data_IF_323416007154
#
_entry.id   IF_323416007154
#
_cell.length_a   1.000
_cell.length_b   1.000
_cell.length_c   1.000
_cell.angle_alpha   90.00
_cell.angle_beta   90.00
_cell.angle_gamma   90.00
#
_symmetry.space_group_name_H-M   'P 1'
#
loop_
_entity.id
_entity.type
_entity.pdbx_description
1 polymer ?
#
# COMPACT_ATOMS: atom_id res chain seq x y z
N UNK A 1 35.13 14.56 40.91
CA UNK A 1 33.69 14.73 41.49
C UNK A 1 32.85 15.07 40.18
N UNK A 2 32.22 14.04 39.55
CA UNK A 2 31.73 14.16 38.56
C UNK A 2 30.25 14.32 38.95
N UNK A 3 29.67 15.86 38.25
CA UNK A 3 28.18 16.81 38.69
C UNK A 3 27.18 15.55 38.00
N UNK A 4 26.67 15.31 39.60
CA UNK A 4 24.96 14.65 39.04
C UNK A 4 23.96 15.46 37.68
N UNK A 5 23.34 14.86 37.03
CA UNK A 5 22.85 15.81 35.88
C UNK A 5 21.77 16.52 36.78
N UNK A 6 21.42 17.89 36.16
CA UNK A 6 20.35 18.44 36.91
C UNK A 6 18.64 17.87 36.36
N UNK A 7 18.07 17.40 37.25
CA UNK A 7 16.39 17.02 36.82
C UNK A 7 15.99 18.43 36.95
N UNK A 8 15.57 18.33 35.04
CA UNK A 8 14.82 19.41 34.34
C UNK A 8 13.31 19.28 34.76
N UNK A 9 12.61 19.70 35.09
CA UNK A 9 10.69 18.89 34.96
C UNK A 9 10.36 19.52 33.45
N UNK A 10 10.26 18.95 33.03
CA UNK A 10 9.40 19.32 31.73
C UNK A 10 7.72 18.71 31.58
N UNK A 11 6.96 19.81 32.69
CA UNK A 11 5.56 19.84 32.54
C UNK A 11 4.90 19.39 31.41
N UNK A 12 4.70 18.07 31.56
CA UNK A 12 3.31 17.09 31.09
C UNK A 12 2.75 16.64 32.62
N UNK A 13 1.88 16.55 32.46
CA UNK A 13 0.87 15.70 33.47
C UNK A 13 0.60 14.68 33.56
N UNK A 14 1.60 13.36 33.08
CA UNK A 14 1.09 12.27 33.48
C UNK A 14 1.09 11.59 35.02
N UNK A 15 -0.65 11.20 35.42
CA UNK A 15 -0.52 10.69 36.80
C UNK A 15 0.34 9.16 36.83
N UNK A 16 1.51 9.64 37.49
CA UNK A 16 2.33 8.08 37.87
C UNK A 16 1.87 7.03 38.82
N UNK A 17 1.19 6.06 38.26
CA UNK A 17 0.96 5.07 39.31
C UNK A 17 2.42 3.99 39.35
N UNK A 18 2.72 4.15 40.70
CA UNK A 18 3.30 3.26 41.93
C UNK A 18 4.84 3.04 40.80
N UNK A 19 5.80 3.72 40.42
CA UNK A 19 7.17 3.52 40.01
C UNK A 19 7.60 4.46 39.82
N UNK A 20 9.29 5.17 40.48
CA UNK A 20 10.34 6.35 39.65
C UNK A 20 10.22 5.91 38.26
N UNK A 21 9.32 6.61 37.62
CA UNK A 21 10.15 6.71 36.56
C UNK A 21 10.95 7.77 36.25
N UNK A 22 12.19 7.14 35.49
CA UNK A 22 13.61 7.09 35.36
C UNK A 22 14.01 8.40 34.28
N UNK A 23 13.80 9.54 34.43
CA UNK A 23 14.25 10.39 32.73
C UNK A 23 15.73 10.87 33.06
N UNK A 24 16.20 10.98 31.42
CA UNK A 24 17.82 11.51 31.34
C UNK A 24 17.93 11.59 29.52
N UNK A 25 18.60 12.48 29.80
CA UNK A 25 19.39 12.79 28.07
C UNK A 25 20.44 11.51 27.91
N UNK A 26 20.06 11.32 27.46
CA UNK A 26 21.51 10.49 27.05
C UNK A 26 22.04 10.83 25.74
N UNK A 27 23.56 10.61 25.63
CA UNK A 27 24.60 10.76 24.43
C UNK A 27 25.27 9.75 24.06
N UNK A 28 25.23 9.52 22.59
CA UNK A 28 26.22 8.08 22.08
C UNK A 28 27.24 8.31 21.79
N UNK A 29 28.22 7.70 21.56
CA UNK A 29 29.61 8.17 20.92
C UNK A 29 29.63 8.68 19.44
N UNK A 30 28.08 8.16 18.63
CA UNK A 30 28.12 8.22 17.37
C UNK A 30 27.32 9.55 17.07
N UNK A 31 27.05 10.11 18.14
CA UNK A 31 25.96 11.75 17.68
C UNK A 31 24.54 11.17 18.00
N UNK A 32 24.36 10.17 18.04
CA UNK A 32 22.31 10.01 17.97
C UNK A 32 22.23 10.33 19.61
N UNK A 33 21.40 10.80 19.80
CA UNK A 33 20.54 11.17 21.39
C UNK A 33 19.59 10.61 21.56
N UNK A 34 19.11 10.60 22.86
CA UNK A 34 18.13 10.01 23.25
C UNK A 34 17.42 10.99 24.51
N UNK A 35 16.25 11.43 24.12
CA UNK A 35 15.33 12.24 25.50
C UNK A 35 14.29 11.61 26.18
N UNK A 36 14.07 11.05 27.04
CA UNK A 36 12.83 10.46 27.97
C UNK A 36 13.26 9.40 28.62
N UNK A 37 12.62 8.18 29.20
CA UNK A 37 12.19 7.61 30.14
C UNK A 37 13.58 6.54 29.72
N UNK A 38 13.89 5.77 31.25
CA UNK A 38 14.99 5.37 30.85
C UNK A 38 14.36 3.95 32.31
N UNK A 39 14.80 2.36 31.80
CA UNK A 39 14.59 1.42 32.91
C UNK A 39 15.57 1.22 33.97
N UNK A 40 17.14 1.76 33.92
CA UNK A 40 17.95 2.15 34.25
C UNK A 40 18.74 3.11 34.71
N UNK A 41 19.60 4.17 35.33
CA UNK A 41 20.44 5.12 34.93
C UNK A 41 21.97 4.32 34.62
N UNK A 42 22.05 3.31 35.17
CA UNK A 42 23.82 2.66 35.17
C UNK A 42 23.57 2.29 34.06
N UNK A 43 22.44 1.32 33.37
CA UNK A 43 22.73 0.90 31.93
C UNK A 43 22.31 1.49 31.16
N UNK A 44 22.19 3.05 31.11
CA UNK A 44 21.12 3.92 29.90
C UNK A 44 19.90 2.81 29.03
N UNK A 45 19.33 2.57 29.44
CA UNK A 45 18.42 1.59 28.79
C UNK A 45 16.69 2.49 28.38
N UNK A 46 16.31 2.97 27.30
CA UNK A 46 15.18 3.51 26.99
C UNK A 46 14.13 2.26 27.49
N UNK A 47 13.36 3.24 28.23
CA UNK A 47 12.40 2.45 28.34
C UNK A 47 10.64 3.47 28.84
N UNK A 48 9.50 3.36 28.40
CA UNK A 48 8.59 4.16 28.02
C UNK A 48 8.85 5.08 27.39
N UNK A 49 8.34 6.01 27.33
CA UNK A 49 8.06 6.83 26.50
C UNK A 49 9.42 8.13 26.19
N UNK A 50 9.67 8.60 25.37
CA UNK A 50 11.19 8.98 24.51
C UNK A 50 11.20 9.27 23.21
N UNK A 51 12.29 10.01 22.71
CA UNK A 51 12.56 10.79 21.51
C UNK A 51 13.95 10.30 21.04
N UNK A 52 14.23 9.59 20.44
CA UNK A 52 15.11 9.54 19.76
C UNK A 52 15.99 9.74 18.39
N UNK A 53 16.83 10.43 18.05
CA UNK A 53 17.59 11.34 17.43
C UNK A 53 18.55 10.53 16.79
N UNK A 54 18.56 10.50 15.26
CA UNK A 54 19.43 9.77 15.02
C UNK A 54 20.72 10.68 14.44
N UNK A 55 21.87 9.80 13.89
CA UNK A 55 23.57 10.75 13.89
C UNK A 55 23.23 11.51 12.92
N UNK A 56 22.38 11.92 11.56
CA UNK A 56 22.34 12.40 10.95
C UNK A 56 21.21 13.70 11.47
N UNK A 57 20.96 14.01 12.24
CA UNK A 57 19.77 14.67 12.37
C UNK A 57 20.39 15.82 12.76
N UNK A 58 20.21 16.92 12.37
CA UNK A 58 20.36 18.09 11.82
C UNK A 58 21.70 18.43 10.99
N UNK A 59 22.23 17.66 10.06
CA UNK A 59 23.21 18.04 8.93
C UNK A 59 22.73 18.07 8.04
N UNK A 60 23.06 18.73 7.06
CA UNK A 60 22.80 19.75 6.08
C UNK A 60 22.38 18.53 5.12
N UNK A 61 22.02 18.45 3.92
CA UNK A 61 21.79 17.44 2.79
C UNK A 61 21.44 18.21 1.44
N UNK A 62 21.98 18.20 0.23
CA UNK A 62 21.54 18.94 -0.83
C UNK A 62 20.19 17.43 -1.39
N UNK A 63 18.77 18.37 -1.37
CA UNK A 63 18.12 16.89 -1.61
C UNK A 63 17.29 18.14 -2.79
N UNK A 64 17.11 17.57 -4.31
CA UNK A 64 16.93 17.79 -5.08
C UNK A 64 17.87 19.72 -5.40
N UNK A 65 18.99 19.39 -5.49
CA UNK A 65 19.59 21.07 -5.70
C UNK A 65 19.60 21.86 -4.16
N UNK A 66 18.74 21.95 -3.09
CA UNK A 66 18.40 22.55 -1.98
C UNK A 66 18.96 22.07 -1.12
N UNK A 67 19.48 23.09 -0.42
CA UNK A 67 20.18 22.53 1.18
C UNK A 67 19.13 22.51 2.40
N UNK A 68 18.79 21.37 2.67
CA UNK A 68 18.25 20.79 3.76
C UNK A 68 18.55 20.22 4.71
N UNK A 69 18.25 21.20 6.03
CA UNK A 69 18.24 19.52 7.22
C UNK A 69 18.24 18.75 7.20
N UNK A 70 18.32 17.67 7.50
CA UNK A 70 17.94 16.24 7.89
C UNK A 70 17.63 15.87 9.05
N UNK A 71 16.20 15.74 9.23
CA UNK A 71 15.47 15.66 10.40
C UNK A 71 14.81 14.06 10.41
N UNK A 72 15.79 13.51 11.39
CA UNK A 72 15.93 12.12 11.62
C UNK A 72 15.72 12.08 12.78
N UNK A 73 13.66 10.87 13.47
CA UNK A 73 14.09 11.42 14.85
C UNK A 73 12.41 9.48 14.60
N UNK A 74 12.61 9.01 16.16
CA UNK A 74 11.72 8.56 16.48
C UNK A 74 11.00 9.52 18.16
N UNK A 75 9.66 9.13 17.75
CA UNK A 75 9.35 9.79 19.27
C UNK A 75 8.42 8.82 19.56
N UNK A 76 7.98 7.93 20.66
CA UNK A 76 7.48 7.15 21.13
C UNK A 76 8.05 5.90 21.89
N UNK A 77 6.76 5.11 22.25
CA UNK A 77 7.34 4.11 23.49
C UNK A 77 8.57 3.15 22.97
N UNK A 78 9.51 3.00 24.06
CA UNK A 78 10.59 1.66 24.40
C UNK A 78 10.43 1.18 25.07
N UNK A 79 10.65 -0.25 25.22
CA UNK A 79 10.72 -1.32 25.90
C UNK A 79 12.31 -2.09 25.69
N UNK A 80 12.84 -2.17 26.87
CA UNK A 80 14.69 -2.73 27.13
C UNK A 80 15.43 -1.89 25.35
N UNK A 81 15.13 -0.86 25.43
CA UNK A 81 16.25 -0.05 24.42
C UNK A 81 15.61 -0.13 22.83
N UNK A 82 14.33 -0.86 22.55
CA UNK A 82 13.95 -0.99 21.38
C UNK A 82 12.42 0.03 21.12
N UNK A 83 11.96 0.01 20.21
CA UNK A 83 10.72 0.58 19.73
C UNK A 83 10.08 -0.53 20.19
N UNK A 84 8.77 0.31 21.15
CA UNK A 84 7.75 -0.67 21.31
C UNK A 84 6.20 0.10 21.42
N UNK A 85 4.55 -0.72 20.79
CA UNK A 85 4.08 -0.04 21.10
C UNK A 85 4.16 1.36 19.83
N UNK A 86 3.12 2.34 20.67
CA UNK A 86 2.72 3.57 19.72
C UNK A 86 4.11 4.35 19.52
N UNK A 87 4.35 5.03 18.39
CA UNK A 87 5.88 5.77 17.74
C UNK A 87 5.56 6.16 16.42
N UNK A 88 6.45 7.54 16.12
CA UNK A 88 6.52 8.13 15.15
C UNK A 88 8.19 8.12 14.98
N UNK A 89 8.03 7.92 13.47
CA UNK A 89 9.41 8.23 13.03
C UNK A 89 9.17 9.03 11.52
N UNK A 90 10.56 10.26 11.99
CA UNK A 90 10.49 11.10 10.77
C UNK A 90 12.15 10.72 9.99
N UNK A 91 12.00 11.23 8.79
CA UNK A 91 12.87 10.94 8.06
C UNK A 91 12.85 11.68 6.94
N UNK A 92 13.66 13.32 6.95
CA UNK A 92 13.89 14.23 5.79
C UNK A 92 13.99 13.69 4.55
N UNK A 93 13.64 13.87 3.02
CA UNK A 93 13.76 13.00 2.30
C UNK A 93 13.00 11.83 1.72
N UNK A 94 12.89 10.96 2.86
CA UNK A 94 12.78 9.63 2.39
C UNK A 94 11.57 9.38 3.11
N UNK A 95 11.03 8.84 4.21
CA UNK A 95 9.55 9.08 4.33
C UNK A 95 9.40 9.21 5.95
N UNK A 96 8.06 9.07 6.22
CA UNK A 96 7.48 9.46 7.68
C UNK A 96 6.78 8.07 7.81
N UNK A 97 6.49 7.56 9.37
CA UNK A 97 5.41 6.37 9.87
C UNK A 97 5.29 6.63 11.02
N UNK A 98 3.69 6.52 11.41
CA UNK A 98 3.21 6.94 12.69
C UNK A 98 2.39 5.58 13.03
N UNK A 99 2.61 5.02 13.78
CA UNK A 99 1.74 3.29 13.85
C UNK A 99 2.38 2.85 15.28
N UNK A 100 2.63 1.19 14.97
CA UNK A 100 2.74 0.60 16.42
C UNK A 100 3.84 -0.09 15.79
N UNK A 101 4.34 -0.26 17.19
CA UNK A 101 6.03 -1.03 16.70
C UNK A 101 6.34 -2.19 17.33
N UNK A 102 6.92 -3.23 17.20
CA UNK A 102 7.68 -4.23 17.61
C UNK A 102 8.94 -4.84 17.41
N UNK A 103 9.47 -4.42 18.32
CA UNK A 103 11.25 -5.06 18.73
C UNK A 103 11.90 -4.39 17.51
N UNK A 104 11.31 -2.79 17.52
CA UNK A 104 11.93 -2.01 16.28
C UNK A 104 11.67 -2.12 15.50
N UNK A 105 10.78 -3.41 14.65
CA UNK A 105 9.62 -3.39 13.18
C UNK A 105 8.69 -2.79 13.62
N UNK A 106 7.91 -2.15 12.14
CA UNK A 106 6.69 -1.39 12.00
C UNK A 106 6.17 -2.69 12.33
N UNK A 107 5.02 -3.14 13.08
CA UNK A 107 3.81 -3.99 13.61
C UNK A 107 2.55 -3.23 13.35
N UNK A 108 1.87 -4.10 13.37
CA UNK A 108 0.14 -3.33 13.81
C UNK A 108 -0.34 -2.42 13.00
N UNK A 109 -1.48 -1.52 13.36
CA UNK A 109 -1.73 -0.67 12.57
C UNK A 109 -0.91 0.50 12.42
N UNK A 110 -0.49 1.05 11.21
CA UNK A 110 0.13 2.23 11.35
C UNK A 110 -0.02 3.24 9.56
N UNK A 111 0.36 3.94 9.17
CA UNK A 111 0.58 5.11 7.90
C UNK A 111 2.13 5.17 7.96
N UNK A 112 2.34 5.06 7.15
CA UNK A 112 3.98 4.90 6.15
C UNK A 112 3.51 5.68 4.58
N UNK A 113 4.44 6.92 4.92
CA UNK A 113 4.41 8.14 4.02
C UNK A 113 5.50 8.59 3.12
N UNK A 114 5.53 8.83 1.71
CA UNK A 114 6.89 8.91 1.38
C UNK A 114 6.82 10.49 0.54
N UNK A 115 8.04 10.94 1.17
CA UNK A 115 8.55 12.32 0.78
C UNK A 115 8.44 12.80 -0.55
N UNK A 116 7.85 14.20 -0.62
CA UNK A 116 7.91 14.62 -1.70
C UNK A 116 7.07 13.88 -2.56
N UNK A 117 5.70 12.81 -2.17
CA UNK A 117 4.67 12.20 -3.34
C UNK A 117 3.68 12.17 -2.80
N UNK A 118 2.61 12.05 -3.47
CA UNK A 118 1.33 11.48 -2.98
C UNK A 118 1.75 9.58 -2.57
N UNK A 119 2.49 9.46 -2.35
CA UNK A 119 2.57 7.94 -2.26
C UNK A 119 2.63 7.97 -0.30
N UNK A 120 1.37 6.85 -0.05
CA UNK A 120 1.37 6.32 1.24
C UNK A 120 0.93 4.91 1.17
N UNK A 121 0.63 4.15 2.56
CA UNK A 121 0.07 3.23 2.75
C UNK A 121 -0.51 3.21 4.13
N UNK A 122 -1.86 3.06 4.73
CA UNK A 122 -2.50 3.28 5.50
C UNK A 122 -3.06 1.41 6.16
N UNK A 123 -2.54 0.68 6.94
CA UNK A 123 -3.32 -0.64 6.61
C UNK A 123 -2.08 -1.35 8.25
N UNK A 124 -2.49 -2.26 7.73
CA UNK A 124 -1.45 -3.53 8.94
C UNK A 124 -0.40 -3.71 8.63
N UNK A 125 1.38 -3.47 9.59
CA UNK A 125 2.28 -4.38 9.24
C UNK A 125 2.51 -5.28 10.15
N UNK A 126 3.43 -6.30 9.38
CA UNK A 126 3.78 -7.26 10.52
C UNK A 126 5.83 -7.31 9.78
N UNK A 127 6.47 -6.96 11.33
CA UNK A 127 7.87 -6.91 10.86
C UNK A 127 8.43 -6.18 9.66
N UNK A 128 8.15 -4.83 9.46
CA UNK A 128 8.13 -3.96 8.11
C UNK A 128 7.15 -4.45 7.04
N UNK A 129 6.68 -5.75 6.78
CA UNK A 129 6.24 -5.93 5.97
C UNK A 129 4.78 -5.80 5.50
N UNK A 130 4.29 -4.86 4.91
CA UNK A 130 2.62 -4.54 4.82
C UNK A 130 1.50 -5.79 4.77
N UNK A 131 0.72 -5.90 5.10
CA UNK A 131 -0.06 -7.13 5.22
C UNK A 131 -1.39 -6.81 4.84
N UNK A 132 -1.85 -5.91 4.95
CA UNK A 132 -3.43 -5.38 4.52
C UNK A 132 -3.71 -4.13 4.67
N UNK A 133 -4.43 -3.24 3.99
CA UNK A 133 -4.84 -1.51 4.02
C UNK A 133 -5.13 -1.50 2.52
N UNK A 134 -4.89 -0.11 2.63
CA UNK A 134 -4.90 0.83 1.50
C UNK A 134 -3.30 1.44 1.09
N UNK A 135 -3.42 1.35 -0.32
CA UNK A 135 -1.68 1.97 -0.73
C UNK A 135 -2.44 2.49 -1.57
N UNK A 136 -2.14 3.90 -1.75
CA UNK A 136 -2.50 5.12 -2.75
C UNK A 136 -0.80 5.14 -3.09
N UNK A 137 -1.16 5.16 -4.35
CA UNK A 137 0.39 5.26 -5.28
C UNK A 137 0.02 6.31 -5.96
N UNK A 138 -0.56 7.39 -6.44
CA UNK A 138 -0.61 8.47 -6.35
C UNK A 138 -2.23 9.25 -6.72
N UNK A 139 -2.53 10.18 -7.33
CA UNK A 139 -4.29 11.20 -6.69
C UNK A 139 -4.99 10.14 -7.69
N UNK A 140 -4.31 9.40 -9.01
CA UNK A 140 -5.25 8.54 -9.65
C UNK A 140 -5.32 7.05 -9.35
N UNK A 141 -4.31 6.54 -8.18
CA UNK A 141 -4.06 5.39 -8.20
C UNK A 141 -3.98 4.57 -7.37
N UNK A 142 -4.87 3.82 -6.80
CA UNK A 142 -5.21 3.64 -5.04
C UNK A 142 -5.49 1.63 -4.97
N UNK A 143 -4.62 1.46 -4.43
CA UNK A 143 -4.80 -0.61 -4.35
C UNK A 143 -5.68 -0.83 -3.01
N UNK A 144 -6.49 -1.53 -2.51
CA UNK A 144 -7.25 -1.45 -1.27
C UNK A 144 -7.38 -3.22 -1.13
N UNK A 145 -6.38 -3.69 -0.66
CA UNK A 145 -6.23 -5.56 -0.18
C UNK A 145 -5.18 -5.86 0.84
N UNK A 146 -4.92 -7.24 0.69
CA UNK A 146 -3.79 -7.72 1.15
C UNK A 146 -2.76 -7.74 0.47
N UNK A 147 -1.68 -8.24 0.77
CA UNK A 147 -0.09 -7.76 0.60
C UNK A 147 0.81 -9.08 1.14
N UNK A 148 1.64 -10.07 -0.03
CA UNK A 148 2.72 -10.64 0.12
C UNK A 148 3.84 -9.74 -0.22
N UNK A 149 5.22 -9.89 0.70
CA UNK A 149 6.58 -9.10 0.35
C UNK A 149 6.18 -7.87 -0.27
N UNK A 150 5.26 -6.59 0.28
CA UNK A 150 5.13 -5.71 0.01
C UNK A 150 4.62 -5.44 -1.13
N UNK A 151 3.75 -6.67 -1.91
CA UNK A 151 2.92 -6.57 -3.36
C UNK A 151 1.32 -7.10 -2.89
N UNK A 152 0.77 -6.33 -3.46
CA UNK A 152 -0.80 -6.96 -3.85
C UNK A 152 -0.92 -8.57 -4.09
N UNK A 153 -1.24 -9.12 -3.33
CA UNK A 153 -2.00 -10.39 -3.26
C UNK A 153 -2.79 -10.85 -2.57
N UNK A 154 -3.26 -11.84 -3.72
CA UNK A 154 -4.84 -12.15 -3.02
C UNK A 154 -5.87 -11.63 -3.55
N UNK A 155 -7.23 -11.29 -2.66
CA UNK A 155 -7.99 -10.20 -2.68
C UNK A 155 -7.82 -8.72 -2.81
N UNK A 156 -8.26 -8.12 -3.87
CA UNK A 156 -8.08 -6.50 -3.93
C UNK A 156 -8.81 -5.85 -4.82
N UNK A 157 -8.55 -4.99 -4.67
CA UNK A 157 -9.26 -3.87 -5.25
C UNK A 157 -8.39 -2.38 -5.91
N UNK A 158 -8.23 -2.02 -6.88
CA UNK A 158 -7.49 -1.21 -7.63
C UNK A 158 -8.18 -0.45 -8.61
N UNK A 159 -7.37 0.64 -8.40
CA UNK A 159 -8.42 1.93 -9.04
C UNK A 159 -7.35 2.88 -9.78
N UNK A 160 -8.11 2.91 -11.15
CA UNK A 160 -6.78 3.57 -11.97
C UNK A 160 -7.92 4.65 -12.19
N UNK A 161 -7.30 5.76 -12.96
CA UNK A 161 -8.22 6.98 -13.70
C UNK A 161 -9.51 6.87 -13.80
N UNK A 162 -9.94 5.37 -14.83
CA UNK A 162 -10.92 5.42 -15.82
C UNK A 162 -11.30 4.41 -15.00
N UNK A 163 -10.39 2.90 -14.61
CA UNK A 163 -11.20 1.73 -14.73
C UNK A 163 -10.61 1.69 -13.00
N UNK A 164 -11.97 0.37 -12.88
CA UNK A 164 -11.63 -0.02 -11.70
C UNK A 164 -11.80 -1.76 -11.78
N UNK A 165 -10.67 -2.43 -11.13
CA UNK A 165 -10.33 -4.01 -11.05
C UNK A 165 -10.41 -4.49 -9.85
N UNK A 166 -11.73 -5.40 -9.15
CA UNK A 166 -11.79 -6.03 -8.06
C UNK A 166 -11.75 -7.88 -8.50
N UNK A 167 -10.56 -8.10 -7.88
CA UNK A 167 -10.22 -9.81 -8.29
C UNK A 167 -9.20 -9.79 -7.39
N UNK A 168 -8.56 -11.31 -7.98
CA UNK A 168 -7.36 -11.95 -7.05
C UNK A 168 -6.50 -10.82 -8.02
N UNK A 169 -5.01 -11.24 -6.84
CA UNK A 169 -3.64 -10.42 -7.38
C UNK A 169 -2.51 -11.59 -7.02
N UNK A 170 -1.58 -11.72 -7.60
CA UNK A 170 -0.29 -12.29 -7.57
C UNK A 170 0.76 -11.21 -7.68
N UNK A 171 1.81 -11.04 -6.73
CA UNK A 171 3.06 -10.44 -6.73
C UNK A 171 2.95 -9.82 -7.54
N UNK A 172 1.56 -8.49 -7.06
CA UNK A 172 1.60 -6.28 -7.54
C UNK A 172 0.23 -7.07 -8.87
N UNK A 173 0.14 -8.28 -9.75
CA UNK A 173 -0.57 -7.88 -11.19
C UNK A 173 -2.01 -8.84 -10.71
N UNK A 174 -2.34 -8.58 -11.83
CA UNK A 174 -3.72 -9.27 -12.01
C UNK A 174 -4.02 -10.41 -12.28
N UNK A 175 -5.00 -10.87 -11.53
CA UNK A 175 -4.40 -12.65 -11.83
C UNK A 175 -5.89 -13.42 -11.56
N UNK A 176 -5.85 -14.94 -11.46
CA UNK A 176 -7.62 -15.67 -11.30
C UNK A 176 -8.29 -15.03 -11.49
N UNK A 177 -9.13 -14.61 -10.81
CA UNK A 177 -10.60 -14.16 -11.21
C UNK A 177 -11.01 -12.77 -10.88
N UNK A 178 -11.37 -11.93 -12.09
CA UNK A 178 -11.47 -10.70 -11.33
C UNK A 178 -12.76 -9.99 -12.37
N UNK A 179 -13.31 -9.03 -12.11
CA UNK A 179 -13.65 -7.82 -12.38
C UNK A 179 -13.15 -6.67 -12.69
N UNK A 180 -13.36 -6.10 -14.05
CA UNK A 180 -13.06 -4.68 -14.54
C UNK A 180 -14.00 -3.81 -14.78
N UNK A 181 -13.87 -2.88 -14.76
CA UNK A 181 -14.67 -2.05 -15.32
C UNK A 181 -14.42 -0.50 -15.45
N UNK A 182 -14.36 -0.06 -16.63
CA UNK A 182 -13.86 1.09 -17.40
C UNK A 182 -14.79 1.98 -17.86
N UNK A 183 -14.50 3.25 -17.37
CA UNK A 183 -15.30 4.55 -17.65
C UNK A 183 -14.64 4.89 -18.73
N UNK A 184 -15.36 5.04 -19.96
CA UNK A 184 -15.62 5.60 -20.64
C UNK A 184 -16.83 6.76 -20.97
N UNK A 185 -15.89 8.23 -21.84
CA UNK A 185 -16.98 8.68 -22.59
C UNK A 185 -18.50 8.53 -22.92
N UNK A 186 -18.23 7.18 -23.86
CA UNK A 186 -19.61 6.49 -24.43
C UNK A 186 -20.44 5.51 -23.73
N UNK A 187 -19.88 5.14 -22.39
CA UNK A 187 -20.36 4.24 -21.65
C UNK A 187 -19.44 3.26 -20.73
N UNK A 188 -20.07 2.46 -20.25
CA UNK A 188 -18.85 1.37 -19.30
C UNK A 188 -18.64 0.15 -19.74
N UNK A 189 -17.43 -0.55 -20.21
CA UNK A 189 -17.11 -1.58 -20.57
C UNK A 189 -17.10 -2.58 -18.99
N UNK A 190 -17.39 -3.59 -19.32
CA UNK A 190 -17.41 -4.39 -18.30
C UNK A 190 -16.78 -5.60 -18.90
N UNK A 191 -15.78 -6.23 -17.80
CA UNK A 191 -15.02 -7.93 -18.17
C UNK A 191 -15.28 -8.31 -16.80
N UNK A 192 -15.55 -9.73 -16.86
CA UNK A 192 -15.69 -10.80 -15.59
C UNK A 192 -15.25 -12.11 -16.11
N UNK A 193 -14.15 -12.15 -15.72
CA UNK A 193 -13.72 -13.33 -15.80
C UNK A 193 -11.83 -13.80 -15.71
N UNK A 194 -10.95 -14.36 -16.39
CA UNK A 194 -9.75 -14.95 -16.30
C UNK A 194 -8.76 -13.74 -15.77
N UNK A 195 -7.92 -13.79 -15.73
CA UNK A 195 -6.67 -13.24 -15.54
C UNK A 195 -5.59 -13.40 -15.37
N UNK A 196 -4.31 -12.91 -16.02
CA UNK A 196 -3.02 -14.17 -16.23
C UNK A 196 -1.92 -12.78 -16.03
N UNK A 197 -0.96 -12.12 -15.54
CA UNK A 197 -0.41 -11.40 -15.36
C UNK A 197 -0.98 -10.05 -16.32
N UNK A 198 -1.86 -9.09 -15.42
CA UNK A 198 -2.40 -8.44 -16.32
C UNK A 198 -3.58 -8.45 -16.71
N UNK A 199 -3.53 -9.69 -17.48
CA UNK A 199 -4.10 -9.88 -19.22
C UNK A 199 -5.11 -10.48 -18.81
N UNK A 200 -6.25 -10.24 -19.47
CA UNK A 200 -7.55 -11.12 -19.51
C UNK A 200 -7.17 -12.46 -20.45
N UNK A 201 -7.18 -13.74 -20.06
CA UNK A 201 -7.31 -15.01 -20.58
C UNK A 201 -8.45 -15.79 -20.03
N UNK A 202 -8.58 -17.52 -20.51
CA UNK A 202 -8.83 -18.28 -20.10
C UNK A 202 -11.33 -17.48 -20.62
N UNK A 203 -11.80 -18.25 -20.23
CA UNK A 203 -13.48 -17.95 -20.24
C UNK A 203 -13.47 -16.80 -19.19
N UNK A 204 -14.43 -15.90 -20.08
CA UNK A 204 -14.47 -14.26 -19.44
C UNK A 204 -16.12 -13.86 -20.49
N UNK A 205 -16.55 -13.40 -19.78
CA UNK A 205 -18.04 -12.33 -19.94
C UNK A 205 -17.35 -10.64 -20.41
N UNK A 206 -17.60 -10.09 -21.61
CA UNK A 206 -17.61 -8.67 -21.73
C UNK A 206 -18.45 -8.04 -22.21
N UNK A 207 -18.85 -6.77 -21.70
CA UNK A 207 -20.21 -6.04 -22.19
C UNK A 207 -19.11 -5.05 -22.71
N UNK A 208 -19.16 -4.65 -23.87
CA UNK A 208 -18.18 -3.56 -24.81
C UNK A 208 -18.96 -2.02 -24.69
N UNK A 209 -20.37 -2.08 -23.92
CA UNK A 209 -21.25 -1.13 -23.36
C UNK A 209 -21.75 -0.29 -24.90
N UNK A 210 -21.54 -0.53 -25.44
CA UNK A 210 -21.91 -0.08 -27.04
C UNK A 210 -22.74 -1.23 -27.63
N UNK A 211 -23.21 -1.95 -26.68
CA UNK A 211 -24.64 -2.93 -27.30
C UNK A 211 -24.33 -4.16 -27.25
N UNK A 212 -22.45 -4.43 -28.03
CA UNK A 212 -22.07 -6.04 -28.06
C UNK A 212 -21.76 -6.30 -26.29
N UNK A 213 -21.84 -8.10 -26.35
CA UNK A 213 -21.42 -8.61 -25.67
C UNK A 213 -21.20 -9.97 -25.98
N UNK A 214 -19.60 -10.37 -25.53
CA UNK A 214 -18.67 -11.42 -25.51
C UNK A 214 -18.91 -12.67 -24.50
N UNK A 215 -19.36 -13.78 -24.64
CA UNK A 215 -18.98 -15.07 -23.87
C UNK A 215 -18.63 -16.17 -24.39
N UNK A 216 -17.08 -16.12 -24.11
CA UNK A 216 -16.17 -17.22 -24.74
C UNK A 216 -14.78 -17.19 -24.07
N UNK A 217 -13.75 -17.92 -25.04
CA UNK A 217 -12.41 -17.85 -24.62
C UNK A 217 -11.39 -16.27 -24.77
N UNK A 218 -10.59 -15.97 -24.33
CA UNK A 218 -9.80 -15.00 -24.29
C UNK A 218 -8.15 -15.89 -24.26
N UNK A 219 -7.17 -15.12 -25.18
CA UNK A 219 -5.77 -15.00 -24.92
C UNK A 219 -5.47 -13.66 -25.38
N UNK A 220 -4.58 -13.36 -24.27
CA UNK A 220 -3.60 -12.08 -24.06
C UNK A 220 -4.87 -10.82 -24.22
N UNK A 221 -5.95 -10.64 -23.45
CA UNK A 221 -6.81 -9.40 -24.09
C UNK A 221 -7.47 -9.48 -24.87
N UNK A 222 -7.55 -10.87 -26.06
CA UNK A 222 -7.85 -10.92 -27.53
C UNK A 222 -9.11 -12.07 -27.10
N UNK A 223 -10.31 -11.75 -27.74
CA UNK A 223 -10.99 -13.08 -28.09
C UNK A 223 -10.30 -14.13 -28.50
N UNK A 224 -10.43 -15.35 -28.45
CA UNK A 224 -9.96 -16.46 -28.88
C UNK A 224 -10.18 -17.92 -28.83
N UNK A 225 -10.39 -18.73 -29.92
CA UNK A 225 -11.18 -20.10 -29.48
C UNK A 225 -12.80 -20.06 -29.62
N UNK A 226 -13.51 -20.64 -28.77
CA UNK A 226 -15.17 -20.76 -28.99
C UNK A 226 -15.39 -19.92 -28.24
N UNK A 227 -16.28 -18.97 -28.88
CA UNK A 227 -17.14 -17.93 -27.91
C UNK A 227 -18.61 -17.41 -28.86
N UNK A 228 -19.19 -16.78 -27.93
CA UNK A 228 -20.23 -15.89 -29.05
C UNK A 228 -20.68 -14.42 -28.50
N UNK A 229 -20.56 -13.54 -29.86
CA UNK A 229 -21.01 -12.15 -29.55
C UNK A 229 -22.54 -12.31 -29.78
N UNK A 230 -23.19 -11.16 -29.16
CA UNK A 230 -24.24 -10.98 -28.69
C UNK A 230 -24.27 -9.30 -29.07
N UNK A 231 -25.42 -9.02 -29.93
CA UNK A 231 -25.67 -7.54 -30.48
C UNK A 231 -26.93 -7.44 -29.11
N UNK A 232 -27.12 -6.30 -28.44
CA UNK A 232 -27.78 -6.23 -27.11
C UNK A 232 -28.68 -5.13 -27.43
N UNK A 233 -28.25 -3.91 -28.64
CA UNK A 233 -28.93 -2.51 -28.69
C UNK A 233 -28.69 -2.47 -30.37
N UNK A 234 -29.88 -1.66 -30.35
CA UNK A 234 -29.80 -0.92 -32.27
C UNK A 234 -30.38 -1.99 -32.64
N UNK A 235 -30.35 -1.58 -34.23
CA UNK A 235 -30.85 -2.46 -35.57
C UNK A 235 -30.77 -4.07 -35.30
N UNK A 236 -30.03 -4.35 -34.86
CA UNK A 236 -29.22 -5.40 -34.70
C UNK A 236 -29.52 -6.09 -33.17
N UNK A 237 -30.07 -5.92 -32.29
CA UNK A 237 -30.30 -6.09 -31.41
C UNK A 237 -31.17 -7.73 -31.10
N UNK A 238 -30.54 -8.48 -30.48
CA UNK A 238 -31.01 -10.07 -30.10
C UNK A 238 -30.43 -10.94 -31.68
N UNK A 239 -29.34 -10.28 -32.07
CA UNK A 239 -28.66 -11.52 -33.03
C UNK A 239 -27.32 -11.70 -32.35
N UNK A 240 -26.99 -12.82 -32.47
CA UNK A 240 -25.92 -13.61 -32.33
C UNK A 240 -24.92 -14.44 -33.27
N UNK A 241 -23.63 -14.45 -33.09
CA UNK A 241 -22.38 -14.90 -33.88
C UNK A 241 -21.89 -15.85 -32.92
N UNK A 242 -22.13 -17.19 -33.09
CA UNK A 242 -21.11 -18.51 -32.42
C UNK A 242 -20.28 -18.68 -33.47
N UNK A 243 -19.17 -18.83 -32.76
CA UNK A 243 -17.88 -19.68 -33.73
C UNK A 243 -16.57 -19.82 -33.04
N UNK A 244 -15.54 -19.80 -33.76
CA UNK A 244 -14.09 -19.65 -33.24
C UNK A 244 -13.82 -18.48 -33.65
N UNK A 245 -13.17 -18.00 -32.49
CA UNK A 245 -12.19 -16.27 -32.52
C UNK A 245 -10.60 -16.52 -32.63
N UNK A 246 -10.26 -15.79 -33.31
CA UNK A 246 -8.41 -15.30 -33.53
C UNK A 246 -7.85 -14.27 -33.32
N UNK A 247 -7.53 -13.67 -32.69
CA UNK A 247 -7.42 -12.93 -32.28
C UNK A 247 -8.23 -11.45 -32.39
N UNK A 248 -9.60 -11.97 -31.18
CA UNK A 248 -10.48 -10.96 -31.87
C UNK A 248 -10.81 -10.50 -33.29
N UNK A 249 -10.81 -11.78 -34.21
CA UNK A 249 -11.63 -11.48 -35.33
C UNK A 249 -12.43 -12.86 -35.61
N UNK A 250 -13.76 -13.29 -36.08
CA UNK A 250 -14.04 -14.14 -36.42
C UNK A 250 -13.31 -15.69 -37.60
N UNK A 251 -12.87 -16.28 -36.81
CA UNK A 251 -12.22 -17.36 -38.01
C UNK A 251 -13.26 -18.68 -38.44
N UNK A 252 -13.27 -18.72 -39.90
CA UNK A 252 -14.20 -19.83 -39.76
C UNK A 252 -15.48 -19.78 -40.11
N UNK A 253 -16.54 -21.25 -39.83
CA UNK A 253 -17.71 -20.86 -39.92
C UNK A 253 -18.21 -20.26 -38.74
N UNK A 254 -19.01 -19.78 -38.91
CA UNK A 254 -20.24 -19.34 -37.67
C UNK A 254 -21.61 -19.28 -37.82
N UNK A 255 -22.38 -19.63 -36.74
CA UNK A 255 -23.69 -19.99 -36.68
C UNK A 255 -24.03 -18.25 -36.57
N UNK A 256 -25.03 -18.32 -37.56
CA UNK A 256 -25.74 -16.90 -37.37
C UNK A 256 -27.09 -17.22 -36.80
N UNK A 257 -27.60 -16.51 -35.56
CA UNK A 257 -28.79 -16.24 -34.96
C UNK A 257 -29.50 -14.98 -35.16
N UNK A 258 -30.36 -14.87 -36.29
CA UNK A 258 -30.89 -13.57 -36.02
C UNK A 258 -32.36 -13.70 -34.83
N UNK A 259 -32.86 -12.52 -34.35
CA UNK A 259 -34.13 -12.77 -33.01
C UNK A 259 -35.19 -13.52 -32.87
#
# INVERSE_FOLDING_TARGET
MKSKPKIQDLGWGTKLKKGLVLRGDLNFGNGAKYSGALKSYSKQIPHGYGIFFFPEHGKMEKIDGVDVAIIKYYSGNFKNGKKEGKGKFFFTGQYSYEGQWKNDRLHGKGILKIWGSDEKFEGYFKNDLKVRGTWTISKQVKFIGKFKNNLPHGKGKLFEEKNIYTGDFYNGEKHGRGVSVLREKKGKMFYKGQWKNNKITGKGFFDFGDGGIYKGSFLNGERHGKGVLTESKGKKAGTSYSGIWKNSMMDGIFIFKDK
#
